data_IF_394667887414
#
_entry.id   IF_394667887414
#
_cell.length_a   1.000
_cell.length_b   1.000
_cell.length_c   1.000
_cell.angle_alpha   90.00
_cell.angle_beta   90.00
_cell.angle_gamma   90.00
#
_symmetry.space_group_name_H-M   'P 1'
#
loop_
_entity.id
_entity.type
_entity.pdbx_description
1 polymer ?
#
# COMPACT_ATOMS: atom_id res chain seq x y z
N UNK A 1 19.76 2.20 -52.92
CA UNK A 1 19.56 3.60 -51.72
C UNK A 1 18.11 3.31 -51.50
N UNK A 2 17.94 2.59 -50.40
CA UNK A 2 16.15 3.12 -49.95
C UNK A 2 16.12 4.17 -49.09
N UNK A 3 15.22 5.01 -50.43
CA UNK A 3 14.83 5.91 -49.73
C UNK A 3 13.53 6.40 -48.74
N UNK A 4 13.57 6.23 -47.58
CA UNK A 4 12.56 6.11 -46.24
C UNK A 4 11.77 7.09 -46.71
N UNK A 5 10.24 7.20 -46.48
CA UNK A 5 9.52 8.44 -47.01
C UNK A 5 8.60 8.58 -45.52
N UNK A 6 9.32 10.11 -45.20
CA UNK A 6 8.83 10.64 -44.21
C UNK A 6 7.05 10.82 -44.48
N UNK A 7 6.69 10.31 -43.55
CA UNK A 7 4.99 10.85 -43.60
C UNK A 7 4.65 10.84 -42.21
N UNK A 8 4.15 12.55 -42.55
CA UNK A 8 3.85 13.03 -40.90
C UNK A 8 2.43 12.75 -40.62
N UNK A 9 2.51 11.98 -39.64
CA UNK A 9 0.63 11.55 -38.88
C UNK A 9 0.65 12.44 -37.44
N UNK A 10 -0.15 13.59 -38.00
CA UNK A 10 -0.88 14.41 -37.01
C UNK A 10 -2.36 13.71 -35.96
N UNK A 11 -1.90 13.40 -34.41
CA UNK A 11 -2.89 12.75 -34.17
C UNK A 11 -3.12 13.87 -33.58
N UNK A 12 -5.02 14.43 -33.67
CA UNK A 12 -5.54 15.26 -32.99
C UNK A 12 -6.06 14.73 -31.59
N UNK A 13 -5.52 14.97 -30.33
CA UNK A 13 -5.67 14.14 -29.45
C UNK A 13 -6.54 14.92 -28.19
N UNK A 14 -8.45 14.79 -28.40
CA UNK A 14 -8.93 15.71 -27.38
C UNK A 14 -8.35 15.39 -25.73
N UNK A 15 -8.13 17.04 -25.67
CA UNK A 15 -7.84 16.75 -24.46
C UNK A 15 -8.58 16.42 -23.02
N UNK A 16 -9.58 16.30 -23.22
CA UNK A 16 -10.51 15.40 -22.12
C UNK A 16 -10.66 14.33 -22.64
N UNK A 17 -10.42 13.49 -23.41
CA UNK A 17 -9.95 11.77 -24.02
C UNK A 17 -8.82 11.53 -23.33
N UNK A 18 -7.94 12.15 -23.32
CA UNK A 18 -6.32 12.06 -22.29
C UNK A 18 -6.52 12.23 -21.19
N UNK A 19 -7.31 13.02 -20.40
CA UNK A 19 -7.42 13.66 -19.43
C UNK A 19 -8.96 12.33 -18.54
N UNK A 20 -9.33 11.88 -19.23
CA UNK A 20 -10.28 10.72 -18.55
C UNK A 20 -9.59 9.51 -18.91
N UNK A 21 -8.63 9.06 -19.63
CA UNK A 21 -7.82 7.88 -19.62
C UNK A 21 -6.73 7.81 -18.80
N UNK A 22 -6.15 8.94 -18.15
CA UNK A 22 -5.15 9.09 -17.51
C UNK A 22 -5.64 8.71 -16.19
N UNK A 23 -7.09 9.36 -15.35
CA UNK A 23 -7.94 9.52 -14.51
C UNK A 23 -8.10 7.93 -14.10
N UNK A 24 -8.66 7.34 -15.55
CA UNK A 24 -8.95 6.02 -15.49
C UNK A 24 -8.21 4.78 -15.15
N UNK A 25 -6.58 5.30 -15.50
CA UNK A 25 -5.64 4.57 -14.98
C UNK A 25 -4.73 4.69 -13.81
N UNK A 26 -5.07 5.85 -13.29
CA UNK A 26 -4.99 5.84 -11.74
C UNK A 26 -5.87 5.55 -10.94
N UNK A 27 -6.61 5.62 -11.22
CA UNK A 27 -8.78 4.71 -10.43
C UNK A 27 -8.32 3.16 -10.61
N UNK A 28 -7.43 2.68 -11.46
CA UNK A 28 -7.33 1.38 -12.01
C UNK A 28 -5.97 0.61 -10.68
N UNK A 29 -4.94 1.65 -10.66
CA UNK A 29 -3.57 1.62 -10.02
C UNK A 29 -4.26 1.79 -8.30
N UNK A 30 -4.97 2.73 -8.35
CA UNK A 30 -5.81 2.92 -6.56
C UNK A 30 -6.35 1.86 -6.10
N UNK A 31 -7.29 0.87 -7.01
CA UNK A 31 -7.93 -0.30 -7.04
C UNK A 31 -7.48 -1.50 -7.00
N UNK A 32 -6.49 -1.88 -7.62
CA UNK A 32 -5.27 -2.89 -7.30
C UNK A 32 -4.76 -2.69 -6.15
N UNK A 33 -4.39 -1.45 -5.96
CA UNK A 33 -3.54 -1.19 -4.67
C UNK A 33 -3.77 -1.86 -3.71
N UNK A 34 -4.93 -0.95 -3.23
CA UNK A 34 -6.03 -1.40 -2.42
C UNK A 34 -6.36 -2.76 -2.56
N UNK A 35 -6.64 -3.64 -3.49
CA UNK A 35 -6.69 -4.59 -3.28
C UNK A 35 -5.68 -6.08 -2.68
N UNK A 36 -4.55 -5.60 -3.00
CA UNK A 36 -3.34 -5.81 -2.27
C UNK A 36 -2.84 -5.95 -1.26
N UNK A 37 -3.15 -4.30 -0.69
CA UNK A 37 -3.45 -3.62 0.86
C UNK A 37 -4.58 -4.60 1.64
N UNK A 38 -5.38 -5.37 1.03
CA UNK A 38 -6.61 -6.08 1.77
C UNK A 38 -6.30 -6.99 1.91
N UNK A 39 -5.87 -7.62 1.53
CA UNK A 39 -4.78 -9.37 0.98
C UNK A 39 -4.25 -9.23 2.17
N UNK A 40 -3.36 -8.51 2.33
CA UNK A 40 -1.88 -8.68 3.28
C UNK A 40 -2.32 -8.48 4.59
N UNK A 41 -2.98 -7.87 4.54
CA UNK A 41 -3.36 -7.69 5.68
C UNK A 41 -4.36 -9.01 6.46
N UNK A 42 -5.28 -9.26 5.46
CA UNK A 42 -5.66 -10.84 5.95
C UNK A 42 -4.74 -12.07 6.02
N UNK A 43 -3.48 -11.37 5.31
CA UNK A 43 -2.44 -12.82 5.78
C UNK A 43 -1.93 -12.13 6.97
N UNK A 44 -1.92 -11.02 8.10
CA UNK A 44 -1.46 -10.65 8.48
C UNK A 44 -2.39 -11.02 9.60
N UNK A 45 -3.50 -10.93 9.56
CA UNK A 45 -4.75 -11.88 10.76
C UNK A 45 -4.44 -12.85 10.98
N UNK A 46 -4.10 -13.75 9.86
CA UNK A 46 -3.65 -15.19 9.65
C UNK A 46 -3.00 -15.48 10.90
N UNK A 47 -1.64 -15.17 10.36
CA UNK A 47 -0.04 -15.38 10.98
C UNK A 47 -0.45 -14.98 12.25
N UNK A 48 -0.66 -14.22 12.39
CA UNK A 48 -0.64 -13.10 13.80
C UNK A 48 0.68 -12.34 14.10
N UNK A 49 1.69 -11.95 12.92
CA UNK A 49 2.44 -10.94 12.79
C UNK A 49 2.17 -9.80 12.63
N UNK A 50 3.09 -8.87 13.59
CA UNK A 50 2.93 -7.24 13.88
C UNK A 50 3.30 -6.58 12.60
N UNK A 51 2.46 -6.07 12.09
CA UNK A 51 2.35 -4.47 11.62
C UNK A 51 2.83 -3.39 12.07
N UNK A 52 4.00 -2.62 11.31
CA UNK A 52 4.91 -1.58 11.98
C UNK A 52 4.02 -0.05 11.50
N UNK A 53 3.03 0.81 11.88
CA UNK A 53 2.64 1.80 11.41
C UNK A 53 2.63 3.04 12.78
N UNK A 54 3.30 4.09 12.15
CA UNK A 54 3.08 5.26 12.64
C UNK A 54 3.88 5.55 13.67
N UNK A 55 5.24 4.65 13.58
CA UNK A 55 5.78 4.26 15.06
C UNK A 55 5.59 3.22 15.81
N UNK A 56 4.63 3.07 15.72
CA UNK A 56 4.03 1.95 16.46
C UNK A 56 3.66 0.59 16.13
N UNK A 57 3.83 -0.72 16.47
CA UNK A 57 3.52 -2.11 16.68
C UNK A 57 1.93 -2.44 17.02
N UNK A 58 1.26 -3.09 15.68
CA UNK A 58 0.40 -3.25 15.66
C UNK A 58 -0.13 -4.98 15.56
N UNK A 59 -0.49 -5.75 15.91
CA UNK A 59 -0.77 -7.05 15.63
C UNK A 59 -2.71 -6.50 15.10
N UNK A 60 -2.74 -7.44 13.80
CA UNK A 60 -4.10 -7.51 13.02
C UNK A 60 -4.79 -8.80 13.94
N UNK A 61 -5.82 -8.72 14.26
CA UNK A 61 -6.62 -9.50 14.81
C UNK A 61 -8.01 -10.08 14.60
N UNK A 62 -8.41 -8.76 13.36
CA UNK A 62 -9.89 -9.41 12.53
C UNK A 62 -9.61 -8.62 11.31
N UNK A 63 -10.04 -9.11 9.66
CA UNK A 63 -10.42 -7.93 8.90
C UNK A 63 -11.51 -8.29 8.58
N UNK A 64 -12.57 -7.31 8.39
CA UNK A 64 -13.77 -7.35 7.70
C UNK A 64 -14.09 -6.44 6.51
N UNK A 65 -14.27 -7.17 5.28
CA UNK A 65 -14.15 -6.52 3.78
C UNK A 65 -15.45 -6.84 3.82
N UNK A 66 -16.27 -5.27 3.28
CA UNK A 66 -17.58 -4.88 2.44
C UNK A 66 -17.13 -4.35 1.13
N UNK A 67 -18.07 -4.54 0.42
CA UNK A 67 -17.67 -3.35 -1.04
C UNK A 67 -17.54 -1.84 -0.88
N UNK A 68 -18.08 -1.48 -0.26
CA UNK A 68 -18.20 -0.48 0.56
C UNK A 68 -16.56 -0.19 1.41
N UNK A 69 -16.33 -0.77 2.43
CA UNK A 69 -15.83 -0.65 3.58
C UNK A 69 -15.02 -1.87 3.72
N UNK A 70 -13.71 -1.27 4.24
CA UNK A 70 -13.04 -2.14 4.67
C UNK A 70 -12.69 -1.78 6.65
N UNK A 71 -12.93 -2.45 7.40
CA UNK A 71 -12.31 -2.64 8.64
C UNK A 71 -11.64 -3.50 9.30
N UNK A 72 -10.74 -2.92 10.09
CA UNK A 72 -9.62 -3.79 10.69
C UNK A 72 -9.59 -3.48 11.82
N UNK A 73 -8.94 -4.34 12.81
CA UNK A 73 -9.24 -4.04 14.23
C UNK A 73 -7.84 -4.61 14.52
N UNK A 74 -7.23 -3.52 14.87
CA UNK A 74 -5.73 -3.75 15.76
C UNK A 74 -5.58 -3.27 17.35
N UNK A 75 -4.82 -4.61 17.81
CA UNK A 75 -4.53 -4.26 19.09
C UNK A 75 -2.79 -3.83 19.08
N UNK A 76 -2.97 -2.82 19.81
CA UNK A 76 -1.49 -2.13 19.98
C UNK A 76 -0.11 -3.01 21.08
N UNK A 77 0.92 -3.28 20.29
CA UNK A 77 1.86 -4.45 20.73
C UNK A 77 2.94 -2.97 21.81
N UNK A 78 3.16 -3.05 23.17
CA UNK A 78 3.74 -2.43 23.47
C UNK A 78 5.09 -3.18 23.31
N UNK A 79 6.45 -3.30 22.73
CA UNK A 79 8.07 -3.50 23.08
C UNK A 79 8.05 -3.36 24.62
N UNK A 80 8.06 -4.57 24.93
CA UNK A 80 8.98 -4.27 26.54
C UNK A 80 10.23 -3.43 26.27
N UNK A 81 10.10 -2.32 27.42
CA UNK A 81 11.36 -1.68 27.84
C UNK A 81 12.33 -2.33 28.15
N UNK A 82 13.59 -3.28 27.37
CA UNK A 82 14.47 -3.90 27.78
C UNK A 82 15.05 -3.07 29.12
N UNK A 83 14.97 -4.08 30.02
CA UNK A 83 15.60 -4.12 31.64
C UNK A 83 16.99 -3.39 31.16
N UNK A 84 17.22 -2.13 31.24
CA UNK A 84 18.54 -0.93 31.58
C UNK A 84 19.21 -2.14 32.66
N UNK A 85 20.35 -2.68 32.18
CA UNK A 85 21.29 -3.24 32.70
C UNK A 85 21.56 -1.93 32.94
N UNK A 86 21.39 -1.12 34.36
CA UNK A 86 22.57 -0.02 35.07
C UNK A 86 23.33 -1.52 35.77
N UNK A 87 24.72 -1.48 34.65
CA UNK A 87 25.98 -1.76 35.41
C UNK A 87 26.59 -0.71 36.02
N UNK A 88 26.37 -1.10 37.19
CA UNK A 88 26.97 0.10 38.55
C UNK A 88 28.24 -0.18 38.39
N UNK A 89 29.44 -0.33 37.49
CA UNK A 89 30.36 -0.80 37.97
C UNK A 89 31.00 -0.31 38.72
N UNK A 90 31.19 -1.12 40.04
CA UNK A 90 32.11 -1.35 41.32
C UNK A 90 33.38 -1.60 41.06
N UNK A 91 34.36 -0.62 40.41
CA UNK A 91 35.59 -0.74 40.39
C UNK A 91 36.14 0.75 41.39
#
# INVERSE_FOLDING_TARGET
MFGYSETTVTMNIKIKQAAALVLFGIAIGCAMSYVYFAAFLSDRANDGMPIAMGGHLYRVTDVSQSPVNTTINLTALRVPSAPVYSGGIGI
#
